data_IF_207580337653
#
_entry.id   IF_207580337653
#
_cell.length_a   1.000
_cell.length_b   1.000
_cell.length_c   1.000
_cell.angle_alpha   90.00
_cell.angle_beta   90.00
_cell.angle_gamma   90.00
#
_symmetry.space_group_name_H-M   'P 1'
#
loop_
_entity.id
_entity.type
_entity.pdbx_description
1 polymer ?
#
# COMPACT_ATOMS: atom_id res chain seq x y z
N UNK A 1 69.49 18.49 -17.92
CA UNK A 1 70.54 19.75 -17.60
C UNK A 1 69.40 20.24 -16.83
N UNK A 2 70.30 20.40 -15.74
CA UNK A 2 69.87 21.58 -14.26
C UNK A 2 68.71 21.27 -13.23
N UNK A 3 68.45 19.98 -12.19
CA UNK A 3 69.02 20.89 -10.89
C UNK A 3 68.54 22.04 -10.48
N UNK A 4 68.00 21.72 -9.52
CA UNK A 4 67.59 22.98 -8.35
C UNK A 4 66.41 22.45 -7.20
N UNK A 5 67.91 22.41 -5.84
CA UNK A 5 67.47 21.71 -4.66
C UNK A 5 67.31 23.01 -4.01
N UNK A 6 66.68 22.79 -2.51
CA UNK A 6 66.16 23.66 -1.87
C UNK A 6 65.29 23.46 -0.83
N UNK A 7 65.73 22.61 0.26
CA UNK A 7 66.16 23.14 1.33
C UNK A 7 65.52 23.53 2.64
N UNK A 8 65.62 22.47 3.23
CA UNK A 8 64.59 22.38 4.89
C UNK A 8 64.70 24.13 5.67
N UNK A 9 63.42 24.23 6.36
CA UNK A 9 64.00 24.68 7.56
C UNK A 9 62.97 24.32 8.79
N UNK A 10 63.24 23.57 9.68
CA UNK A 10 62.74 23.42 11.06
C UNK A 10 62.77 24.53 11.89
N UNK A 11 61.75 24.80 12.43
CA UNK A 11 61.55 25.98 13.57
C UNK A 11 60.53 25.42 14.63
N UNK A 12 60.64 24.69 15.57
CA UNK A 12 60.38 24.71 17.17
C UNK A 12 60.15 25.75 17.86
N UNK A 13 59.43 25.40 18.61
CA UNK A 13 59.06 26.56 19.98
C UNK A 13 57.62 27.31 20.04
N UNK A 14 56.98 27.25 21.11
CA UNK A 14 57.10 26.91 23.01
C UNK A 14 55.61 26.62 22.91
N UNK A 15 55.47 26.16 24.29
CA UNK A 15 54.12 26.51 25.07
C UNK A 15 53.53 27.28 25.77
N UNK A 16 52.78 27.87 26.08
CA UNK A 16 51.71 28.89 26.64
C UNK A 16 50.57 28.60 27.15
N UNK A 17 51.02 28.15 28.30
CA UNK A 17 49.48 27.40 29.41
C UNK A 17 48.78 29.27 29.43
N UNK A 18 47.25 29.20 29.24
CA UNK A 18 47.02 30.19 29.39
C UNK A 18 45.93 29.85 30.29
N UNK A 19 45.78 30.64 31.84
CA UNK A 19 44.90 29.80 32.37
C UNK A 19 43.38 30.24 32.34
N UNK A 20 42.66 29.24 33.25
CA UNK A 20 41.11 29.56 33.15
C UNK A 20 41.02 30.42 34.46
N UNK A 21 39.74 31.19 34.07
CA UNK A 21 39.43 32.01 35.36
C UNK A 21 38.18 31.40 35.95
N UNK A 22 38.21 31.34 37.53
CA UNK A 22 37.37 30.62 38.35
C UNK A 22 35.88 32.05 37.83
N UNK A 23 35.10 31.01 37.84
CA UNK A 23 33.74 31.41 38.02
C UNK A 23 33.24 31.69 39.63
N UNK A 24 31.92 32.07 39.95
CA UNK A 24 31.28 32.81 41.13
C UNK A 24 31.37 31.66 42.26
N UNK A 25 31.97 32.01 43.03
CA UNK A 25 31.41 31.56 44.52
C UNK A 25 30.42 31.25 44.77
N UNK A 26 29.31 30.37 45.02
CA UNK A 26 27.99 30.07 45.95
C UNK A 26 28.52 29.86 47.34
N UNK A 27 27.93 30.68 48.01
CA UNK A 27 28.11 30.27 50.08
C UNK A 27 27.59 29.04 50.41
N UNK A 28 28.37 28.09 51.32
CA UNK A 28 27.74 27.24 51.95
C UNK A 28 26.89 27.39 53.27
N UNK A 29 25.81 27.05 53.03
CA UNK A 29 24.92 27.65 54.29
C UNK A 29 24.93 26.22 55.38
N UNK A 30 25.56 26.85 56.87
CA UNK A 30 26.28 26.58 57.69
C UNK A 30 24.55 25.42 58.25
N UNK A 31 26.32 24.61 59.07
CA UNK A 31 25.44 23.85 60.14
C UNK A 31 25.30 24.23 61.31
N UNK A 32 24.08 24.05 61.70
CA UNK A 32 23.61 24.11 63.43
C UNK A 32 22.24 22.92 63.05
N UNK A 33 22.52 22.03 64.03
CA UNK A 33 22.33 21.56 65.56
C UNK A 33 21.35 20.15 65.50
N UNK A 34 21.75 19.23 66.48
CA UNK A 34 20.67 18.20 66.43
C UNK A 34 20.03 18.47 67.49
N UNK A 35 18.32 18.57 66.88
CA UNK A 35 17.36 18.29 68.45
C UNK A 35 16.34 17.28 68.02
N UNK A 36 16.55 16.63 68.43
CA UNK A 36 15.03 15.59 68.72
C UNK A 36 14.51 14.66 67.95
N UNK A 37 14.88 13.26 68.04
CA UNK A 37 14.23 12.20 67.83
C UNK A 37 12.73 12.00 68.36
N UNK A 38 12.15 12.59 66.89
CA UNK A 38 10.44 12.39 66.80
C UNK A 38 10.25 11.09 66.48
N UNK A 39 9.53 9.65 67.30
CA UNK A 39 8.89 8.95 66.90
C UNK A 39 8.54 8.31 65.20
N UNK A 40 9.33 8.00 64.61
CA UNK A 40 8.37 7.22 63.38
C UNK A 40 7.05 6.39 63.10
N UNK A 41 6.25 7.26 62.83
CA UNK A 41 4.86 6.39 62.53
C UNK A 41 4.99 5.56 61.74
N UNK A 42 4.38 4.38 62.11
CA UNK A 42 4.72 3.60 60.78
C UNK A 42 3.87 3.75 59.08
N UNK A 43 5.34 3.55 58.27
CA UNK A 43 4.57 3.75 56.88
C UNK A 43 3.02 2.98 56.68
N UNK A 44 2.22 3.76 56.24
CA UNK A 44 1.22 3.35 55.22
C UNK A 44 1.37 2.69 54.25
N UNK A 45 1.07 1.80 53.95
CA UNK A 45 0.98 0.60 52.95
C UNK A 45 0.71 1.23 51.02
N UNK A 46 2.01 0.74 50.69
CA UNK A 46 1.85 1.90 49.26
C UNK A 46 0.75 2.13 48.67
N UNK A 47 -0.08 2.12 47.84
CA UNK A 47 -1.34 2.28 47.29
C UNK A 47 -0.94 1.30 45.97
N UNK A 48 -2.44 0.09 46.22
CA UNK A 48 -2.24 -0.77 45.31
C UNK A 48 -1.83 -0.24 43.81
N UNK A 49 -0.68 -0.75 43.08
CA UNK A 49 -0.51 -0.73 41.55
C UNK A 49 -1.58 -0.24 40.42
N UNK A 50 -1.98 0.77 39.59
CA UNK A 50 -2.72 1.35 39.07
C UNK A 50 -3.23 -0.43 38.50
N UNK A 51 -4.82 -0.77 38.42
CA UNK A 51 -4.69 -2.34 37.30
C UNK A 51 -4.60 -1.49 35.98
N UNK A 52 -3.76 -2.01 35.16
CA UNK A 52 -3.53 -2.13 33.89
C UNK A 52 -5.19 -2.60 33.22
N UNK A 53 -5.90 -1.86 32.77
CA UNK A 53 -6.72 -2.10 31.90
C UNK A 53 -6.49 -2.65 30.66
N UNK A 54 -6.31 -3.92 30.53
CA UNK A 54 -6.16 -4.60 29.12
C UNK A 54 -6.54 -3.81 28.33
N UNK A 55 -6.78 -3.35 27.02
CA UNK A 55 -7.73 -2.64 26.30
C UNK A 55 -8.56 -3.99 25.88
N UNK A 56 -9.99 -3.53 25.49
CA UNK A 56 -10.88 -4.45 25.49
C UNK A 56 -10.74 -4.46 23.95
N UNK A 57 -10.74 -5.27 23.14
CA UNK A 57 -10.34 -5.17 21.71
C UNK A 57 -11.74 -4.55 21.44
N UNK A 58 -12.09 -3.66 20.35
CA UNK A 58 -13.11 -3.27 19.81
C UNK A 58 -13.84 -4.11 19.64
N UNK A 59 -15.01 -4.33 19.80
CA UNK A 59 -15.87 -5.58 19.55
C UNK A 59 -15.77 -5.34 18.02
N UNK A 60 -15.65 -6.18 17.37
CA UNK A 60 -15.90 -6.38 15.92
C UNK A 60 -17.05 -6.29 15.57
N UNK A 61 -17.64 -5.10 14.46
CA UNK A 61 -19.02 -4.78 14.12
C UNK A 61 -18.68 -6.06 13.13
N UNK A 62 -20.14 -6.75 13.65
CA UNK A 62 -20.94 -7.56 12.77
C UNK A 62 -20.24 -6.95 11.13
N UNK A 63 -20.56 -7.86 10.12
CA UNK A 63 -19.92 -7.40 8.78
C UNK A 63 -21.52 -6.80 8.15
N UNK A 64 -21.73 -5.69 7.93
CA UNK A 64 -22.40 -4.99 6.87
C UNK A 64 -22.62 -5.86 6.17
N UNK A 65 -24.08 -6.76 6.15
CA UNK A 65 -24.21 -7.66 4.57
C UNK A 65 -24.52 -6.83 3.60
N UNK A 66 -23.65 -6.55 2.29
CA UNK A 66 -23.95 -5.83 1.33
C UNK A 66 -25.24 -6.34 0.70
N UNK A 67 -26.11 -5.34 0.71
CA UNK A 67 -27.30 -6.00 -0.54
C UNK A 67 -27.11 -6.01 -1.74
N UNK A 68 -27.26 -6.70 -2.07
CA UNK A 68 -27.51 -7.09 -3.66
C UNK A 68 -28.77 -6.70 -4.19
N UNK A 69 -28.98 -5.54 -4.90
CA UNK A 69 -30.36 -5.05 -5.26
C UNK A 69 -30.52 -5.97 -6.55
N UNK A 70 -31.48 -5.66 -6.90
CA UNK A 70 -32.23 -6.74 -8.54
C UNK A 70 -31.58 -6.41 -9.43
N UNK A 71 -31.12 -7.14 -10.70
CA UNK A 71 -30.49 -6.40 -11.85
C UNK A 71 -31.14 -5.32 -12.50
N UNK A 72 -30.45 -4.06 -12.75
CA UNK A 72 -30.80 -2.93 -13.31
C UNK A 72 -31.63 -2.77 -14.77
N UNK A 73 -32.92 -3.02 -14.68
CA UNK A 73 -33.74 -3.02 -15.34
C UNK A 73 -33.49 -3.25 -17.22
N UNK A 74 -32.42 -2.37 -17.38
CA UNK A 74 -32.41 -2.51 -18.67
C UNK A 74 -30.52 -3.44 -18.66
N UNK A 75 -29.84 -3.88 -18.05
CA UNK A 75 -28.90 -4.21 -18.40
C UNK A 75 -27.31 -3.27 -18.67
N UNK A 76 -26.30 -3.90 -19.52
CA UNK A 76 -25.45 -3.21 -19.77
C UNK A 76 -25.98 -1.98 -20.61
N UNK A 77 -27.13 -1.40 -21.17
CA UNK A 77 -27.25 -0.37 -21.97
C UNK A 77 -27.67 0.81 -20.79
N UNK A 78 -28.05 0.37 -19.45
CA UNK A 78 -28.07 1.23 -18.48
C UNK A 78 -26.72 1.77 -17.94
N UNK A 79 -25.81 1.30 -18.33
CA UNK A 79 -24.82 1.65 -17.90
C UNK A 79 -24.10 2.87 -18.10
N UNK A 80 -24.07 3.83 -16.64
CA UNK A 80 -23.01 5.34 -18.20
C UNK A 80 -21.58 4.94 -18.62
N UNK A 81 -21.54 4.92 -19.48
CA UNK A 81 -20.00 5.20 -20.01
C UNK A 81 -19.74 3.96 -20.60
N UNK A 82 -20.77 2.87 -20.51
CA UNK A 82 -20.27 1.31 -20.48
C UNK A 82 -19.69 1.23 -21.97
N UNK A 83 -20.75 2.34 -23.16
CA UNK A 83 -20.55 2.28 -24.76
C UNK A 83 -19.16 2.86 -25.27
N UNK A 84 -18.68 3.86 -24.44
CA UNK A 84 -17.04 4.53 -24.53
C UNK A 84 -16.18 3.27 -23.55
N UNK A 85 -16.52 2.53 -22.97
CA UNK A 85 -15.34 1.52 -22.34
C UNK A 85 -14.81 0.86 -23.29
N UNK A 86 -13.15 0.87 -23.00
CA UNK A 86 -12.68 -0.43 -23.09
C UNK A 86 -12.08 -1.33 -22.27
N UNK A 87 -12.83 -2.25 -22.03
CA UNK A 87 -12.78 -3.49 -21.05
C UNK A 87 -11.75 -4.47 -21.26
N UNK A 88 -10.99 -4.13 -22.37
CA UNK A 88 -9.57 -5.12 -22.54
C UNK A 88 -8.85 -5.54 -21.55
N UNK A 89 -8.17 -4.32 -20.88
CA UNK A 89 -7.65 -4.53 -19.39
C UNK A 89 -8.36 -5.54 -18.77
N UNK A 90 -9.74 -5.73 -18.08
CA UNK A 90 -10.62 -6.30 -17.42
C UNK A 90 -10.63 -7.55 -17.90
N UNK A 91 -10.43 -7.63 -19.06
CA UNK A 91 -10.61 -9.19 -19.70
C UNK A 91 -9.41 -10.33 -19.80
N UNK A 92 -7.87 -9.55 -19.87
CA UNK A 92 -6.64 -9.78 -19.18
C UNK A 92 -6.73 -10.31 -17.91
N UNK A 93 -7.41 -9.63 -16.79
CA UNK A 93 -7.10 -9.94 -16.01
C UNK A 93 -8.09 -10.83 -15.42
N UNK A 94 -9.26 -11.07 -16.14
CA UNK A 94 -10.26 -11.84 -16.03
C UNK A 94 -9.99 -13.35 -16.31
N UNK A 95 -8.87 -13.31 -17.72
CA UNK A 95 -8.38 -14.72 -18.01
C UNK A 95 -7.40 -15.05 -16.91
N UNK A 96 -6.62 -13.84 -16.37
CA UNK A 96 -5.45 -14.41 -15.70
C UNK A 96 -6.17 -14.71 -13.88
N UNK A 97 -7.64 -15.06 -13.76
CA UNK A 97 -7.68 -14.93 -12.70
C UNK A 97 -8.75 -16.50 -12.51
N UNK A 98 -9.53 -16.69 -14.15
CA UNK A 98 -9.40 -17.57 -14.31
C UNK A 98 -8.81 -18.65 -14.61
N UNK A 99 -7.63 -18.86 -14.93
CA UNK A 99 -6.33 -19.85 -14.91
C UNK A 99 -6.42 -20.40 -13.30
N UNK A 100 -6.10 -19.74 -12.17
CA UNK A 100 -6.44 -20.17 -10.83
C UNK A 100 -7.35 -21.27 -10.36
N UNK A 101 -8.58 -20.85 -11.45
CA UNK A 101 -10.06 -21.72 -10.93
C UNK A 101 -9.60 -22.99 -11.59
N UNK A 102 -8.92 -22.98 -12.61
CA UNK A 102 -8.98 -24.24 -13.74
C UNK A 102 -9.05 -25.73 -12.56
N UNK A 103 -8.62 -25.40 -11.86
CA UNK A 103 -8.78 -27.20 -11.03
C UNK A 103 -9.20 -27.21 -9.60
N UNK A 104 -10.35 -26.19 -9.58
CA UNK A 104 -11.01 -26.18 -8.26
C UNK A 104 -12.63 -26.80 -8.59
N UNK A 105 -13.28 -27.32 -7.97
CA UNK A 105 -14.82 -28.11 -8.24
C UNK A 105 -15.63 -27.36 -8.61
N UNK A 106 -16.24 -27.69 -9.83
CA UNK A 106 -17.08 -26.98 -10.14
C UNK A 106 -18.24 -26.52 -8.30
N UNK A 107 -18.77 -27.55 -7.88
CA UNK A 107 -19.60 -27.13 -6.90
C UNK A 107 -18.97 -26.28 -5.55
N UNK A 108 -17.98 -26.09 -5.60
CA UNK A 108 -17.60 -25.57 -4.41
C UNK A 108 -17.57 -24.05 -4.88
N UNK A 109 -18.18 -22.90 -3.25
CA UNK A 109 -18.21 -21.64 -4.18
C UNK A 109 -17.04 -20.98 -4.04
N UNK A 110 -17.03 -19.55 -4.85
CA UNK A 110 -15.72 -19.05 -5.00
C UNK A 110 -15.53 -18.08 -3.97
N UNK A 111 -16.77 -18.05 -2.73
CA UNK A 111 -16.60 -17.44 -1.51
C UNK A 111 -17.35 -18.52 -0.54
N UNK A 112 -17.55 -19.21 0.45
CA UNK A 112 -18.39 -19.91 0.87
C UNK A 112 -19.24 -19.08 1.66
N UNK A 113 -18.50 -18.26 2.29
CA UNK A 113 -19.66 -16.61 2.95
C UNK A 113 -20.14 -15.65 2.26
N UNK A 114 -20.16 -15.51 1.03
CA UNK A 114 -20.40 -15.09 -0.23
C UNK A 114 -20.80 -15.90 -1.10
N UNK A 115 -21.80 -16.48 -1.05
CA UNK A 115 -22.69 -17.49 -2.16
C UNK A 115 -23.48 -17.06 -2.94
N UNK A 116 -24.07 -15.70 -2.61
CA UNK A 116 -24.47 -15.03 -4.21
C UNK A 116 -23.52 -14.83 -5.39
N UNK A 117 -22.46 -14.86 -5.28
CA UNK A 117 -21.19 -14.87 -6.21
C UNK A 117 -21.22 -16.38 -7.08
N UNK A 118 -21.69 -17.04 -6.69
CA UNK A 118 -22.08 -18.61 -7.26
C UNK A 118 -20.71 -19.62 -6.71
N UNK A 119 -20.99 -20.60 -7.66
CA UNK A 119 -19.56 -21.39 -7.54
C UNK A 119 -18.63 -21.75 -8.88
N UNK A 120 -17.62 -21.88 -8.38
CA UNK A 120 -16.61 -21.94 -10.01
C UNK A 120 -17.45 -22.62 -11.13
N UNK A 121 -18.24 -23.41 -10.84
CA UNK A 121 -19.11 -23.81 -12.04
C UNK A 121 -20.11 -23.06 -12.69
N UNK A 122 -20.11 -22.15 -11.94
CA UNK A 122 -21.05 -20.94 -12.84
C UNK A 122 -20.20 -20.01 -13.68
N UNK A 123 -19.13 -19.97 -13.22
CA UNK A 123 -18.20 -19.09 -13.64
C UNK A 123 -17.34 -19.86 -14.97
N UNK A 124 -17.54 -21.07 -15.15
CA UNK A 124 -16.26 -22.07 -15.68
C UNK A 124 -16.45 -21.86 -17.37
N UNK A 125 -18.09 -21.98 -17.79
CA UNK A 125 -17.93 -21.37 -19.00
C UNK A 125 -17.24 -19.72 -19.60
N UNK A 126 -17.60 -18.94 -18.86
CA UNK A 126 -17.17 -17.83 -19.01
C UNK A 126 -16.03 -17.45 -19.28
N UNK A 127 -15.11 -18.46 -18.08
CA UNK A 127 -13.53 -18.76 -18.28
C UNK A 127 -13.20 -19.10 -19.67
N UNK A 128 -13.59 -20.22 -19.81
CA UNK A 128 -13.20 -21.03 -21.21
C UNK A 128 -13.41 -20.13 -22.36
N UNK A 129 -14.23 -19.77 -22.43
CA UNK A 129 -14.71 -18.33 -23.10
C UNK A 129 -13.73 -17.13 -23.78
N UNK A 130 -13.66 -16.93 -22.78
CA UNK A 130 -12.78 -15.47 -22.21
C UNK A 130 -11.44 -15.68 -22.92
N UNK A 131 -10.81 -17.28 -22.14
CA UNK A 131 -9.52 -17.63 -22.48
C UNK A 131 -9.22 -17.81 -24.02
N UNK A 132 -10.32 -17.95 -24.65
CA UNK A 132 -10.69 -18.34 -26.29
C UNK A 132 -10.33 -16.60 -27.37
N UNK A 133 -11.06 -15.74 -26.71
CA UNK A 133 -11.34 -14.83 -26.88
C UNK A 133 -10.14 -14.02 -26.96
N UNK A 134 -9.43 -13.86 -25.69
CA UNK A 134 -8.06 -13.72 -25.20
C UNK A 134 -7.14 -14.04 -26.38
N UNK A 135 -6.98 -15.04 -26.72
CA UNK A 135 -6.13 -16.05 -27.70
C UNK A 135 -5.67 -15.28 -28.99
N UNK A 136 -7.42 -14.83 -29.50
CA UNK A 136 -7.60 -14.07 -30.70
C UNK A 136 -7.03 -12.47 -30.68
N UNK A 137 -6.19 -11.86 -29.07
CA UNK A 137 -5.80 -10.42 -29.19
C UNK A 137 -7.35 -9.57 -29.29
N UNK A 138 -8.20 -9.62 -28.76
CA UNK A 138 -9.78 -8.76 -28.86
C UNK A 138 -9.40 -6.93 -28.89
N UNK A 139 -10.15 -6.80 -29.92
CA UNK A 139 -10.70 -5.33 -29.74
C UNK A 139 -11.14 -4.83 -28.39
N UNK A 140 -12.09 -3.45 -27.80
CA UNK A 140 -12.82 -2.83 -27.53
C UNK A 140 -14.08 -3.67 -27.27
N UNK A 141 -14.55 -3.69 -28.99
CA UNK A 141 -15.91 -4.18 -29.17
C UNK A 141 -16.12 -5.46 -28.57
N UNK A 142 -15.36 -7.13 -28.95
CA UNK A 142 -15.28 -8.05 -28.85
C UNK A 142 -15.40 -7.97 -27.32
N UNK A 143 -14.24 -7.56 -26.60
CA UNK A 143 -14.44 -7.86 -24.94
C UNK A 143 -15.81 -6.56 -24.59
N UNK A 144 -16.64 -5.84 -24.94
CA UNK A 144 -17.84 -5.69 -24.23
C UNK A 144 -18.60 -6.71 -24.66
N UNK A 145 -19.07 -6.85 -26.04
CA UNK A 145 -19.78 -8.36 -26.49
C UNK A 145 -19.74 -9.37 -25.66
N UNK A 146 -18.56 -9.77 -25.42
CA UNK A 146 -18.22 -10.89 -24.50
C UNK A 146 -19.01 -10.50 -23.17
N UNK A 147 -18.64 -9.48 -22.48
CA UNK A 147 -19.04 -9.24 -21.31
C UNK A 147 -20.48 -9.13 -20.92
N UNK A 148 -21.31 -8.93 -22.01
CA UNK A 148 -23.01 -8.60 -22.46
C UNK A 148 -23.40 -9.73 -22.44
N UNK A 149 -22.61 -10.72 -23.52
CA UNK A 149 -23.63 -11.77 -23.95
C UNK A 149 -23.21 -12.96 -22.18
N UNK A 150 -21.99 -12.74 -21.62
CA UNK A 150 -21.86 -13.77 -20.29
C UNK A 150 -22.22 -12.78 -19.10
N UNK A 151 -22.47 -11.94 -18.79
CA UNK A 151 -22.81 -11.55 -17.13
C UNK A 151 -23.95 -10.73 -17.42
N UNK A 152 -24.39 -10.29 -16.58
CA UNK A 152 -25.50 -8.71 -15.95
C UNK A 152 -25.13 -7.85 -15.05
N UNK A 153 -25.03 -6.68 -14.68
CA UNK A 153 -24.32 -5.71 -13.66
C UNK A 153 -25.76 -5.97 -13.16
N UNK A 154 -25.06 -5.91 -11.60
CA UNK A 154 -26.40 -6.08 -10.11
C UNK A 154 -25.68 -4.90 -9.31
N UNK A 155 -26.60 -4.14 -8.87
CA UNK A 155 -26.13 -3.02 -7.41
C UNK A 155 -25.48 -3.28 -6.97
N UNK A 156 -24.34 -2.99 -6.16
CA UNK A 156 -23.53 -3.13 -4.55
C UNK A 156 -24.44 -2.04 -4.45
N UNK A 157 -24.94 -1.91 -3.16
CA UNK A 157 -25.12 -0.86 -2.12
C UNK A 157 -25.39 -1.26 -0.86
N UNK A 158 -24.95 -0.31 0.14
CA UNK A 158 -25.21 -0.50 1.65
C UNK A 158 -26.10 -0.19 2.43
N UNK A 159 -27.04 -0.13 3.06
CA UNK A 159 -28.02 0.54 4.25
C UNK A 159 -27.61 2.00 4.01
N UNK A 160 -26.54 2.58 4.81
CA UNK A 160 -25.69 3.42 5.02
C UNK A 160 -24.84 4.13 3.46
N UNK A 161 -24.92 3.79 2.59
CA UNK A 161 -23.86 3.88 1.52
C UNK A 161 -23.91 3.78 0.69
N UNK A 162 -24.61 5.00 -0.43
CA UNK A 162 -24.92 4.67 -2.16
C UNK A 162 -23.83 4.61 -2.69
N UNK A 163 -22.58 5.62 -2.65
CA UNK A 163 -21.22 5.60 -2.79
C UNK A 163 -19.89 4.79 -2.09
N UNK A 164 -18.98 4.30 -2.54
CA UNK A 164 -17.94 3.72 -2.36
C UNK A 164 -16.89 5.06 -2.55
N UNK A 165 -15.63 4.61 -1.62
CA UNK A 165 -14.10 4.86 -2.44
C UNK A 165 -13.40 4.59 -2.89
N UNK A 166 -12.95 5.11 -4.11
CA UNK A 166 -11.87 4.32 -5.13
C UNK A 166 -10.45 5.77 -5.09
N UNK A 167 -9.33 4.01 -4.33
CA UNK A 167 -8.05 5.15 -4.48
C UNK A 167 -7.35 4.31 -5.54
N UNK A 168 -5.89 4.66 -5.87
CA UNK A 168 -5.34 4.01 -6.72
C UNK A 168 -3.46 3.89 -6.01
N UNK A 169 -2.93 2.78 -6.73
CA UNK A 169 -2.12 2.24 -6.02
C UNK A 169 -1.28 1.91 -7.68
N UNK A 170 0.13 1.73 -7.73
CA UNK A 170 1.23 1.06 -8.90
C UNK A 170 2.11 0.46 -8.75
N UNK A 171 3.02 -0.09 -9.78
CA UNK A 171 4.08 -0.23 -9.39
C UNK A 171 5.24 0.40 -9.48
N UNK A 172 6.35 0.83 -8.32
CA UNK A 172 7.25 2.29 -8.83
C UNK A 172 8.44 1.30 -9.14
N UNK A 173 9.02 2.61 -9.91
CA UNK A 173 9.87 2.24 -10.31
C UNK A 173 11.37 3.08 -9.47
N UNK A 174 12.10 2.23 -9.01
CA UNK A 174 13.23 3.02 -7.35
C UNK A 174 15.07 2.69 -8.08
N UNK A 175 15.54 3.53 -8.45
CA UNK A 175 16.90 3.06 -8.37
C UNK A 175 17.45 3.05 -7.21
N UNK A 176 18.12 2.13 -7.78
CA UNK A 176 19.46 1.05 -6.65
C UNK A 176 20.72 1.46 -6.56
N UNK A 177 21.09 1.04 -5.26
CA UNK A 177 22.76 0.56 -5.55
C UNK A 177 22.96 -0.67 -4.88
N UNK A 178 24.04 -1.23 -5.43
CA UNK A 178 24.53 -2.50 -4.33
C UNK A 178 25.25 -2.18 -3.06
N UNK A 179 25.68 -1.32 -2.79
CA UNK A 179 26.35 -0.15 -1.44
C UNK A 179 26.12 0.83 -1.29
N UNK A 180 25.68 1.17 0.23
CA UNK A 180 24.94 2.44 0.55
C UNK A 180 26.15 3.65 0.23
N UNK A 181 25.46 4.53 -0.11
CA UNK A 181 26.15 6.18 -0.02
C UNK A 181 25.35 6.83 0.64
N UNK A 182 25.54 8.38 0.56
CA UNK A 182 25.00 9.27 1.14
C UNK A 182 23.69 9.39 0.88
N UNK A 183 23.19 9.03 -0.53
CA UNK A 183 21.71 9.35 -1.46
C UNK A 183 21.10 7.90 -1.04
N UNK A 184 21.92 6.97 -1.35
CA UNK A 184 21.21 5.44 -1.37
C UNK A 184 21.41 4.96 0.42
N UNK A 185 20.89 5.19 1.12
CA UNK A 185 21.32 5.22 2.32
C UNK A 185 20.24 3.64 2.92
N UNK A 186 19.01 3.84 2.06
CA UNK A 186 18.07 2.98 2.78
C UNK A 186 18.03 1.69 2.78
N UNK A 187 18.32 0.21 3.52
CA UNK A 187 18.49 -0.90 2.91
C UNK A 187 16.76 -1.44 2.35
N UNK A 188 16.99 -2.34 1.33
CA UNK A 188 15.79 -2.90 0.75
C UNK A 188 16.13 -4.35 1.30
N UNK A 189 14.91 -4.72 2.24
CA UNK A 189 15.74 -6.27 2.95
C UNK A 189 14.60 -7.23 2.51
N UNK A 190 15.40 -8.77 2.39
CA UNK A 190 15.11 -10.03 1.98
C UNK A 190 13.63 -10.38 3.56
N UNK A 191 13.05 -11.17 3.41
CA UNK A 191 12.42 -11.10 4.56
C UNK A 191 13.23 -12.21 5.58
N UNK A 192 13.19 -11.65 6.89
CA UNK A 192 13.97 -12.68 8.28
C UNK A 192 14.21 -13.82 8.28
N UNK A 193 15.05 -14.54 9.03
CA UNK A 193 14.93 -15.82 8.77
C UNK A 193 14.29 -16.22 10.40
N UNK A 194 13.88 -15.25 10.91
CA UNK A 194 13.66 -15.37 12.08
C UNK A 194 12.24 -14.76 12.71
N UNK A 195 11.76 -15.25 13.50
CA UNK A 195 10.05 -14.16 13.51
C UNK A 195 10.16 -13.02 14.26
N UNK A 196 11.10 -13.02 15.38
CA UNK A 196 11.56 -12.07 16.20
C UNK A 196 11.91 -10.98 15.29
N UNK A 197 13.16 -11.18 14.27
CA UNK A 197 13.50 -10.05 13.41
C UNK A 197 12.87 -9.59 12.72
N UNK A 198 11.88 -10.67 12.31
CA UNK A 198 10.34 -9.74 11.21
C UNK A 198 9.35 -9.11 11.63
N UNK A 199 8.85 -9.65 12.74
CA UNK A 199 7.97 -8.43 13.61
C UNK A 199 8.87 -7.40 14.49
N UNK A 200 10.05 -6.71 14.19
CA UNK A 200 10.45 -4.99 14.70
C UNK A 200 9.87 -3.93 13.77
N UNK A 201 9.31 -3.26 14.33
CA UNK A 201 9.13 -2.22 13.77
C UNK A 201 10.10 -1.57 13.02
N UNK A 202 9.05 -0.20 12.45
CA UNK A 202 10.09 0.57 11.19
C UNK A 202 11.39 0.90 12.05
N UNK A 203 11.10 1.76 12.84
CA UNK A 203 12.25 2.33 13.45
C UNK A 203 13.00 1.69 14.16
N UNK A 204 12.98 -0.35 14.48
CA UNK A 204 14.40 -1.00 15.23
C UNK A 204 14.98 -1.23 13.57
N UNK A 205 14.07 -1.84 12.38
CA UNK A 205 14.61 -2.50 11.44
C UNK A 205 15.90 -1.61 10.64
N UNK A 206 17.02 -2.75 9.95
CA UNK A 206 18.05 -1.73 9.32
C UNK A 206 19.04 -2.86 8.88
N UNK A 207 19.51 -2.64 8.24
CA UNK A 207 20.51 -3.50 7.38
C UNK A 207 21.28 -4.98 7.90
N UNK A 208 21.33 -4.87 9.16
CA UNK A 208 21.67 -5.87 10.13
C UNK A 208 21.02 -6.89 10.41
N UNK A 209 19.24 -6.47 10.21
CA UNK A 209 17.60 -7.26 10.20
C UNK A 209 17.82 -8.28 9.59
N UNK A 210 18.14 -8.33 8.40
CA UNK A 210 18.47 -9.54 7.25
C UNK A 210 19.24 -8.90 6.38
N UNK A 211 19.26 -10.04 5.34
CA UNK A 211 19.54 -9.80 4.01
C UNK A 211 19.93 -8.63 3.11
N UNK A 212 19.95 -7.99 3.00
CA UNK A 212 19.94 -6.59 1.63
C UNK A 212 19.81 -6.93 0.53
N UNK A 213 18.93 -6.61 -0.05
CA UNK A 213 18.96 -6.57 -1.62
C UNK A 213 19.06 -5.46 -2.47
N UNK A 214 19.05 -4.62 -1.50
CA UNK A 214 19.59 -3.38 -2.55
C UNK A 214 19.45 -2.15 -1.33
N UNK A 215 20.19 -1.28 -2.15
CA UNK A 215 19.86 0.50 -1.19
C UNK A 215 19.15 1.23 -2.40
N UNK A 216 18.41 1.94 -1.51
CA UNK A 216 17.45 2.90 -2.23
C UNK A 216 17.48 4.13 -1.70
N UNK A 217 17.22 6.22 -2.20
CA UNK A 217 16.92 6.82 -1.43
C UNK A 217 15.68 6.80 -0.22
N UNK A 218 15.61 6.52 0.87
CA UNK A 218 15.03 6.41 2.14
C UNK A 218 13.68 7.27 1.69
N UNK A 219 13.21 7.91 0.85
CA UNK A 219 11.94 7.91 1.02
C UNK A 219 11.41 7.18 -0.59
N UNK A 220 12.17 6.97 -1.48
CA UNK A 220 11.62 5.98 -2.34
C UNK A 220 11.64 4.38 -1.62
N UNK A 221 12.14 4.08 -0.70
CA UNK A 221 12.04 2.99 -0.38
C UNK A 221 10.95 2.77 0.48
N UNK A 222 10.80 3.52 1.14
CA UNK A 222 9.64 3.99 2.30
C UNK A 222 8.18 4.11 0.87
N UNK A 223 8.43 4.54 0.17
CA UNK A 223 6.93 4.34 -1.21
C UNK A 223 7.13 2.73 -1.56
N UNK A 224 7.84 2.58 -1.79
CA UNK A 224 7.94 1.24 -2.35
C UNK A 224 7.13 0.46 -1.34
N UNK A 225 7.69 0.44 -0.28
CA UNK A 225 6.92 -0.41 0.88
C UNK A 225 5.39 -0.01 1.19
N UNK A 226 5.16 1.18 0.97
CA UNK A 226 3.91 1.55 0.85
C UNK A 226 2.84 0.80 -0.38
N UNK A 227 3.53 0.57 -1.40
CA UNK A 227 3.22 -0.32 -2.53
C UNK A 227 2.70 -1.39 -2.55
N UNK A 228 3.64 -2.06 -1.64
CA UNK A 228 4.21 -3.73 -1.84
C UNK A 228 5.04 -4.40 -2.73
N UNK A 229 5.43 -3.54 -3.78
CA UNK A 229 6.27 -4.18 -4.75
C UNK A 229 6.61 -3.14 -5.24
N UNK A 230 7.85 -3.43 -6.26
CA UNK A 230 7.86 -2.22 -7.49
C UNK A 230 9.22 -2.90 -8.01
N UNK A 231 9.72 -2.16 -9.10
CA UNK A 231 10.63 -2.30 -10.10
C UNK A 231 12.04 -2.03 -9.37
N UNK A 232 13.19 -2.70 -9.52
CA UNK A 232 14.83 -2.43 -8.68
C UNK A 232 15.34 -2.01 -9.95
N UNK A 233 15.87 -0.39 -10.10
CA UNK A 233 16.83 -0.27 -11.43
C UNK A 233 18.21 -0.46 -11.00
N UNK A 234 18.94 -1.07 -11.64
CA UNK A 234 20.38 -0.98 -10.86
C UNK A 234 21.25 0.14 -11.89
N UNK A 235 22.21 0.38 -11.47
CA UNK A 235 22.93 1.23 -12.08
C UNK A 235 24.09 0.28 -13.80
N UNK A 236 23.70 -0.87 -13.57
CA UNK A 236 24.28 -1.42 -14.60
C UNK A 236 23.27 -1.73 -15.70
N UNK A 237 21.96 -1.07 -15.45
CA UNK A 237 20.37 -1.15 -16.74
C UNK A 237 19.70 -2.57 -16.25
N UNK A 238 20.19 -3.44 -15.44
CA UNK A 238 19.16 -4.38 -14.74
C UNK A 238 18.32 -4.12 -14.22
N UNK A 239 17.07 -4.97 -14.08
CA UNK A 239 15.86 -4.34 -13.37
C UNK A 239 15.43 -6.00 -12.99
N UNK A 240 14.67 -5.89 -11.84
CA UNK A 240 14.19 -6.78 -11.14
C UNK A 240 12.81 -6.16 -10.43
N UNK A 241 12.17 -7.18 -9.81
CA UNK A 241 11.31 -6.65 -8.95
C UNK A 241 11.24 -6.86 -7.66
N UNK A 242 11.14 -6.16 -7.04
CA UNK A 242 10.99 -6.33 -5.20
C UNK A 242 9.84 -6.97 -5.65
N UNK A 243 9.49 -8.04 -4.97
CA UNK A 243 7.97 -8.74 -5.06
C UNK A 243 7.72 -7.99 -3.38
N UNK A 244 6.78 -8.60 -3.10
CA UNK A 244 6.02 -8.56 -1.76
C UNK A 244 6.62 -10.23 -0.89
N UNK A 245 7.37 -10.74 0.18
CA UNK A 245 7.93 -11.51 0.55
C UNK A 245 7.38 -11.65 1.90
N UNK A 246 6.94 -10.77 2.91
CA UNK A 246 6.27 -10.44 4.41
C UNK A 246 6.36 -8.83 4.87
N UNK A 247 5.77 -8.67 6.19
CA UNK A 247 5.71 -7.87 6.49
C UNK A 247 5.50 -8.05 8.09
N UNK A 248 5.82 -7.17 8.83
CA UNK A 248 6.34 -6.96 10.66
C UNK A 248 5.04 -7.59 11.28
N UNK A 249 3.68 -7.61 10.62
CA UNK A 249 2.19 -8.05 11.40
C UNK A 249 2.00 -6.23 11.80
N UNK A 250 2.61 -5.54 11.76
CA UNK A 250 1.76 -4.16 12.54
C UNK A 250 1.03 -3.54 11.82
N UNK A 251 0.41 -2.89 12.69
CA UNK A 251 -0.77 -1.74 11.46
C UNK A 251 -0.39 -0.60 10.91
N UNK A 252 -1.04 -0.78 9.50
CA UNK A 252 -0.23 1.09 8.92
C UNK A 252 -0.80 1.87 9.54
N UNK A 253 0.04 2.96 9.04
CA UNK A 253 -0.30 4.82 9.77
C UNK A 253 -0.04 5.58 8.50
N UNK A 254 -1.37 6.11 8.06
CA UNK A 254 -0.84 6.75 7.26
C UNK A 254 0.14 8.33 7.22
N UNK A 255 1.04 8.59 6.78
CA UNK A 255 2.10 9.64 7.45
C UNK A 255 1.69 10.72 6.83
N UNK A 256 0.39 10.80 5.37
CA UNK A 256 -0.01 11.81 5.34
C UNK A 256 -1.26 12.76 6.43
N UNK A 257 -1.83 11.70 7.02
CA UNK A 257 -2.64 12.03 7.92
C UNK A 257 -1.68 12.64 9.24
N UNK A 258 -0.70 12.02 9.40
CA UNK A 258 0.10 12.75 10.16
C UNK A 258 0.09 13.59 10.04
N UNK A 259 0.52 14.17 9.16
CA UNK A 259 0.62 16.15 8.35
C UNK A 259 -0.49 16.57 8.69
N UNK A 260 -1.73 15.64 8.24
CA UNK A 260 -2.40 16.73 8.22
C UNK A 260 -3.44 17.20 9.63
N UNK A 261 -2.66 15.94 10.73
CA UNK A 261 -3.30 16.09 11.88
C UNK A 261 -2.22 17.06 12.58
N UNK A 262 -1.00 17.01 12.11
CA UNK A 262 0.00 18.15 13.01
C UNK A 262 -0.49 19.70 11.68
N UNK A 263 -1.33 19.81 11.07
CA UNK A 263 -1.52 21.21 10.53
C UNK A 263 -0.74 21.27 9.81
N UNK A 264 0.48 20.38 9.14
CA UNK A 264 1.48 21.00 8.05
C UNK A 264 0.89 20.59 6.72
N UNK A 265 -0.30 20.20 6.42
CA UNK A 265 -0.88 20.22 5.24
C UNK A 265 -1.92 20.20 5.23
N UNK A 266 -3.54 19.86 4.33
CA UNK A 266 -3.96 19.64 4.00
C UNK A 266 -4.98 18.42 3.56
N UNK A 267 -5.83 18.12 3.63
CA UNK A 267 -6.22 16.42 2.96
C UNK A 267 -6.18 16.11 1.73
N UNK A 268 -6.61 17.99 1.02
CA UNK A 268 -6.77 17.92 -0.34
C UNK A 268 -4.91 17.56 -1.15
N UNK A 269 -3.94 18.54 -0.41
CA UNK A 269 -2.99 18.30 -0.66
C UNK A 269 -2.05 17.24 -0.22
N UNK A 270 -2.56 16.23 0.57
CA UNK A 270 -2.08 15.16 0.96
C UNK A 270 -1.64 13.58 0.07
N UNK A 271 -0.75 13.68 -0.89
CA UNK A 271 -0.45 13.43 -1.57
C UNK A 271 0.97 12.98 -1.90
N UNK A 272 1.85 11.77 -2.58
CA UNK A 272 2.91 11.64 -2.28
C UNK A 272 3.82 12.56 -2.84
N UNK A 273 3.77 13.42 -3.78
CA UNK A 273 4.66 14.43 -4.14
C UNK A 273 4.82 15.30 -3.10
N UNK A 274 3.91 15.60 -2.66
CA UNK A 274 3.63 16.81 -1.29
C UNK A 274 4.31 16.54 -0.43
N UNK A 275 3.86 15.28 0.11
CA UNK A 275 4.51 14.29 1.11
C UNK A 275 6.15 14.36 0.62
N UNK A 276 6.79 13.74 -0.45
CA UNK A 276 8.39 13.91 -0.69
C UNK A 276 8.45 15.41 -0.23
N UNK A 277 7.87 16.34 -1.21
CA UNK A 277 8.63 17.57 -1.13
C UNK A 277 9.07 18.16 0.37
N UNK A 278 7.60 17.70 1.54
CA UNK A 278 7.68 17.92 2.62
C UNK A 278 9.42 17.62 3.45
N UNK A 279 9.31 16.56 2.81
CA UNK A 279 10.29 15.16 3.23
C UNK A 279 12.04 16.09 3.62
N UNK A 280 11.75 16.07 1.71
CA UNK A 280 12.95 17.12 1.17
C UNK A 280 13.15 18.17 1.80
N UNK A 281 12.48 19.38 2.26
CA UNK A 281 12.08 20.50 2.87
C UNK A 281 12.87 20.78 4.34
N UNK A 282 12.27 19.39 4.85
CA UNK A 282 12.67 19.53 6.42
C UNK A 282 13.85 18.78 6.47
N UNK A 283 14.40 17.99 5.75
CA UNK A 283 15.83 17.09 5.83
C UNK A 283 15.44 15.91 6.11
N UNK A 284 16.53 15.10 6.40
CA UNK A 284 16.75 13.59 6.72
C UNK A 284 16.05 13.37 7.92
N UNK A 285 16.47 14.22 9.06
CA UNK A 285 15.75 14.06 10.39
C UNK A 285 14.31 13.67 10.58
N UNK A 286 14.02 14.59 10.26
CA UNK A 286 12.66 15.19 10.41
C UNK A 286 11.71 14.13 9.71
N UNK A 287 12.24 13.84 8.27
CA UNK A 287 11.55 12.46 7.07
C UNK A 287 11.44 11.21 7.84
N UNK A 288 12.99 10.70 8.61
CA UNK A 288 13.40 9.72 9.30
C UNK A 288 11.87 9.62 10.40
N UNK A 289 11.63 10.66 11.32
CA UNK A 289 11.14 10.81 12.49
C UNK A 289 9.63 10.27 11.80
N UNK A 290 8.98 11.04 10.61
CA UNK A 290 7.69 11.36 9.78
C UNK A 290 7.93 9.95 9.39
N UNK A 291 9.01 8.87 8.39
CA UNK A 291 8.33 7.24 8.25
C UNK A 291 8.29 6.47 9.15
N UNK A 292 9.04 6.79 10.52
CA UNK A 292 8.91 5.81 11.85
C UNK A 292 7.47 5.82 12.39
N UNK A 293 6.75 7.03 12.23
CA UNK A 293 5.45 7.08 12.46
C UNK A 293 4.22 6.01 12.53
N UNK A 294 4.51 5.24 10.95
CA UNK A 294 4.09 3.97 10.58
C UNK A 294 5.04 2.73 10.88
N UNK A 295 4.56 1.47 11.64
CA UNK A 295 5.47 1.19 12.13
C UNK A 295 5.73 -0.17 11.55
N UNK A 296 4.74 -0.38 10.41
CA UNK A 296 4.51 -1.33 9.10
C UNK A 296 6.20 -1.54 8.34
N UNK A 297 6.56 -2.30 8.34
CA UNK A 297 7.49 -3.00 7.29
C UNK A 297 7.06 -3.31 6.35
N UNK A 298 7.93 -3.41 5.30
CA UNK A 298 7.30 -4.52 4.58
C UNK A 298 8.74 -5.19 3.77
N UNK A 299 9.00 -6.85 3.61
CA UNK A 299 10.15 -7.34 3.45
C UNK A 299 10.24 -8.10 1.59
N UNK A 300 10.60 -8.10 1.06
CA UNK A 300 10.90 -8.25 -0.54
C UNK A 300 11.76 -9.70 -0.84
N UNK A 301 11.39 -10.21 -1.95
CA UNK A 301 12.01 -11.14 -2.70
C UNK A 301 12.25 -10.34 -4.03
N UNK A 302 13.17 -10.84 -4.49
CA UNK A 302 13.80 -10.29 -6.12
C UNK A 302 13.36 -11.74 -6.91
N UNK A 303 12.62 -10.86 -8.26
CA UNK A 303 11.97 -11.79 -8.78
C UNK A 303 12.32 -11.14 -10.19
N UNK A 304 12.77 -12.10 -11.38
CA UNK A 304 12.74 -11.30 -12.72
C UNK A 304 11.63 -11.17 -13.44
N UNK A 305 11.11 -9.87 -14.15
CA UNK A 305 10.14 -9.11 -14.98
C UNK A 305 9.86 -9.94 -16.16
N UNK A 306 8.99 -10.14 -16.58
CA UNK A 306 8.92 -10.51 -18.16
C UNK A 306 7.89 -9.08 -18.42
N UNK A 307 8.61 -9.22 -20.30
CA UNK A 307 7.81 -7.51 -20.85
C UNK A 307 6.51 -7.24 -20.52
N UNK A 308 5.80 -6.28 -19.67
CA UNK A 308 4.40 -6.13 -19.83
C UNK A 308 3.71 -6.82 -18.55
N UNK A 309 4.74 -7.65 -18.27
CA UNK A 309 3.98 -8.44 -16.73
C UNK A 309 4.38 -7.50 -15.34
N UNK A 310 2.61 -6.65 -14.96
CA UNK A 310 2.80 -6.40 -13.57
C UNK A 310 2.97 -7.53 -11.98
N UNK A 311 2.85 -6.74 -10.79
CA UNK A 311 3.45 -7.78 -9.72
C UNK A 311 2.27 -8.79 -9.88
N UNK A 312 2.46 -9.64 -8.89
CA UNK A 312 1.92 -10.21 -8.45
C UNK A 312 0.80 -9.98 -7.15
N UNK A 313 -0.63 -10.01 -7.65
CA UNK A 313 -1.39 -9.97 -6.46
C UNK A 313 -1.53 -10.91 -5.58
N UNK A 314 -2.69 -10.40 -4.67
CA UNK A 314 -3.52 -11.37 -3.53
C UNK A 314 -3.23 -12.67 -4.12
N UNK A 315 -4.10 -12.81 -5.27
CA UNK A 315 -4.76 -14.05 -5.87
C UNK A 315 -3.95 -14.90 -6.76
N UNK A 316 -2.46 -14.15 -6.61
CA UNK A 316 -1.35 -15.03 -7.21
C UNK A 316 -1.03 -15.06 -8.65
N UNK A 317 -1.73 -13.79 -8.71
CA UNK A 317 -1.54 -14.21 -10.95
C UNK A 317 -0.98 -12.18 -11.02
N UNK A 318 -0.27 -12.08 -12.16
CA UNK A 318 0.28 -10.73 -12.36
C UNK A 318 -0.76 -9.99 -12.57
N UNK A 319 -0.99 -8.61 -11.58
CA UNK A 319 -2.04 -7.50 -11.91
C UNK A 319 -1.91 -7.00 -13.29
N UNK A 320 -3.07 -6.43 -13.98
CA UNK A 320 -2.87 -5.73 -15.00
C UNK A 320 -3.42 -4.04 -15.25
N UNK A 321 -2.77 -3.47 -15.28
CA UNK A 321 -2.66 -2.09 -15.30
C UNK A 321 -4.23 -1.44 -15.98
N UNK A 322 -5.02 -0.96 -15.18
CA UNK A 322 -6.68 -0.06 -15.22
C UNK A 322 -7.77 -1.84 -15.85
N UNK A 323 -7.01 -3.29 -15.10
CA UNK A 323 -7.56 -4.35 -15.21
C UNK A 323 -8.42 -4.84 -13.97
N UNK A 324 -7.00 -4.47 -12.79
CA UNK A 324 -7.11 -4.81 -12.20
C UNK A 324 -7.16 -4.24 -10.56
N UNK A 325 -8.43 -4.73 -9.15
CA UNK A 325 -8.49 -4.09 -8.06
C UNK A 325 -8.03 -4.53 -6.91
N UNK A 326 -7.63 -3.90 -5.63
CA UNK A 326 -7.66 -4.53 -4.47
C UNK A 326 -8.57 -4.10 -3.92
N UNK A 327 -9.25 -4.71 -2.98
CA UNK A 327 -10.84 -5.17 -2.39
C UNK A 327 -10.28 -5.89 -1.17
N UNK A 328 -11.48 -5.64 -0.22
CA UNK A 328 -11.90 -6.58 0.89
C UNK A 328 -12.21 -8.00 0.18
N UNK A 329 -11.63 -8.76 0.60
CA UNK A 329 -12.28 -10.09 0.12
C UNK A 329 -13.12 -11.11 0.92
N UNK A 330 -13.14 -10.50 2.39
CA UNK A 330 -15.11 -10.26 3.44
C UNK A 330 -15.99 -10.38 2.27
N UNK A 331 -16.13 -9.29 1.43
CA UNK A 331 -16.95 -8.89 0.56
C UNK A 331 -16.91 -9.18 -1.08
N UNK A 332 -15.98 -9.11 -1.58
CA UNK A 332 -15.89 -9.80 -2.76
C UNK A 332 -14.62 -10.80 -2.88
N UNK A 333 -15.08 -12.13 -3.62
CA UNK A 333 -13.85 -12.97 -3.99
C UNK A 333 -13.29 -12.48 -4.85
N UNK A 334 -12.00 -12.80 -4.75
CA UNK A 334 -10.80 -12.78 -6.00
C UNK A 334 -11.49 -13.25 -7.05
N UNK A 335 -11.43 -12.47 -8.08
CA UNK A 335 -11.79 -13.02 -9.55
C UNK A 335 -13.18 -12.59 -10.23
N UNK A 336 -13.69 -11.60 -8.75
CA UNK A 336 -15.55 -10.97 -9.12
C UNK A 336 -15.02 -9.85 -10.32
N UNK A 337 -15.64 -9.98 -11.00
CA UNK A 337 -16.13 -8.72 -11.95
C UNK A 337 -16.53 -7.58 -11.36
N UNK A 338 -15.95 -6.27 -11.23
CA UNK A 338 -16.93 -4.58 -10.72
C UNK A 338 -17.00 -3.85 -11.40
N UNK A 339 -18.02 -3.23 -12.13
CA UNK A 339 -18.05 -2.05 -12.70
C UNK A 339 -17.95 -0.78 -12.09
N UNK A 340 -17.41 0.16 -12.11
CA UNK A 340 -17.11 1.12 -11.35
C UNK A 340 -17.37 2.66 -11.72
N UNK A 341 -18.33 3.22 -11.24
CA UNK A 341 -18.89 4.50 -11.96
C UNK A 341 -17.99 5.95 -10.68
N UNK A 342 -17.11 6.65 -11.57
CA UNK A 342 -15.88 7.32 -11.09
C UNK A 342 -15.32 8.07 -11.70
N UNK A 343 -14.34 9.17 -10.97
CA UNK A 343 -13.75 10.21 -11.47
C UNK A 343 -12.50 9.65 -11.88
N UNK A 344 -11.37 9.41 -13.14
CA UNK A 344 -10.02 9.08 -13.18
C UNK A 344 -9.31 10.29 -13.82
N UNK A 345 -7.90 10.08 -12.55
CA UNK A 345 -6.68 11.43 -13.47
C UNK A 345 -6.72 10.90 -14.60
N UNK A 346 -6.24 12.28 -15.54
CA UNK A 346 -5.91 11.80 -17.09
C UNK A 346 -4.17 12.01 -16.97
N UNK A 347 -3.83 12.85 -15.92
CA UNK A 347 -2.32 13.09 -16.17
C UNK A 347 -2.20 12.98 -14.03
N UNK A 348 -1.17 13.17 -13.90
CA UNK A 348 -0.19 13.71 -12.40
C UNK A 348 -1.16 14.85 -12.21
N UNK A 349 -1.39 15.14 -10.79
CA UNK A 349 -1.26 16.18 -10.48
C UNK A 349 -3.08 16.84 -11.07
N UNK A 350 -3.85 15.77 -11.26
CA UNK A 350 -5.38 16.18 -11.82
C UNK A 350 -6.58 15.36 -11.09
N UNK A 351 -6.23 16.24 -10.24
CA UNK A 351 -6.98 15.74 -8.87
C UNK A 351 -9.01 16.03 -9.24
N UNK A 352 -9.46 16.64 -10.49
CA UNK A 352 -10.41 16.78 -11.36
C UNK A 352 -10.88 15.27 -11.63
N UNK A 353 -9.77 15.31 -12.73
CA UNK A 353 -10.02 14.28 -13.82
C UNK A 353 -11.08 14.23 -14.21
N UNK A 354 -11.96 13.18 -15.00
CA UNK A 354 -12.73 12.36 -15.75
C UNK A 354 -14.02 12.17 -15.38
N UNK A 355 -15.03 12.20 -15.19
CA UNK A 355 -15.87 10.87 -15.09
C UNK A 355 -16.17 10.18 -16.08
N UNK A 356 -16.12 8.66 -15.93
CA UNK A 356 -16.02 7.43 -16.38
C UNK A 356 -16.53 6.68 -15.91
N UNK A 357 -16.29 5.21 -16.58
CA UNK A 357 -16.95 4.13 -16.11
C UNK A 357 -16.14 3.21 -16.46
N UNK A 358 -15.53 2.13 -15.01
CA UNK A 358 -14.59 1.13 -15.45
C UNK A 358 -14.85 -0.07 -15.14
N UNK A 359 -14.53 -1.20 -15.99
CA UNK A 359 -14.86 -2.45 -15.49
C UNK A 359 -13.33 -2.73 -14.88
N UNK A 360 -13.47 -3.78 -14.36
CA UNK A 360 -12.23 -4.26 -13.34
C UNK A 360 -12.42 -5.84 -12.58
N UNK A 361 -11.43 -6.17 -12.87
CA UNK A 361 -11.44 -7.76 -11.68
C UNK A 361 -10.75 -7.73 -10.36
N UNK A 362 -11.66 -8.32 -9.77
CA UNK A 362 -10.80 -8.08 -8.25
C UNK A 362 -9.69 -8.77 -8.15
N UNK A 363 -8.57 -8.68 -7.90
CA UNK A 363 -7.12 -9.68 -7.77
C UNK A 363 -5.79 -9.42 -6.68
N UNK A 364 -6.44 -8.56 -6.01
CA UNK A 364 -5.35 -7.70 -4.84
C UNK A 364 -6.15 -7.53 -3.50
N UNK A 365 -5.68 -7.63 -2.69
CA UNK A 365 -5.92 -6.60 -0.94
C UNK A 365 -4.91 -5.92 -0.72
N UNK A 366 -5.12 -5.13 0.12
CA UNK A 366 -4.62 -3.89 1.24
C UNK A 366 -5.04 -4.20 2.74
N UNK A 367 -3.79 -3.92 2.90
CA UNK A 367 -3.93 -3.53 4.49
C UNK A 367 -5.36 -2.02 4.74
N UNK A 368 -5.26 -1.10 4.23
CA UNK A 368 -6.06 -0.08 4.41
C UNK A 368 -7.28 -0.36 3.14
N UNK A 369 -7.61 -1.63 2.64
CA UNK A 369 -8.59 -2.01 2.08
C UNK A 369 -9.44 -2.65 2.58
N UNK A 370 -10.62 -2.11 3.17
CA UNK A 370 -11.78 -2.49 4.06
C UNK A 370 -13.17 -1.72 3.91
N UNK A 371 -13.82 -2.89 4.07
CA UNK A 371 -15.05 -2.70 3.57
C UNK A 371 -15.91 -3.23 2.30
N UNK A 372 -17.20 -2.92 2.21
CA UNK A 372 -17.95 -3.31 0.64
C UNK A 372 -17.44 -2.63 -0.18
N UNK A 373 -17.55 -1.25 0.08
CA UNK A 373 -17.64 -0.15 -0.89
C UNK A 373 -16.34 0.57 -1.37
N UNK A 374 -15.21 -0.22 -0.99
CA UNK A 374 -13.30 0.26 -0.99
C UNK A 374 -13.00 -0.52 -1.94
N UNK A 375 -11.88 0.09 -3.04
CA UNK A 375 -11.21 -0.40 -3.78
C UNK A 375 -9.92 0.20 -3.82
N UNK A 376 -8.46 -0.31 -4.36
CA UNK A 376 -7.47 0.38 -4.93
C UNK A 376 -7.42 0.21 -6.20
N UNK A 377 -7.68 0.90 -7.12
CA UNK A 377 -7.11 0.70 -8.72
C UNK A 377 -5.36 0.32 -8.94
N UNK A 378 -5.06 -1.03 -9.41
CA UNK A 378 -4.04 -0.67 -10.15
C UNK A 378 -3.51 -0.05 -11.61
N UNK A 379 -3.27 1.01 -11.30
CA UNK A 379 -2.73 2.02 -12.31
C UNK A 379 -1.32 1.65 -13.12
N UNK A 380 -0.87 0.83 -12.90
CA UNK A 380 0.65 -0.14 -13.72
C UNK A 380 1.43 0.37 -13.10
N UNK A 381 2.79 0.33 -13.62
CA UNK A 381 4.20 0.38 -13.27
C UNK A 381 4.78 1.84 -13.85
N UNK A 382 5.38 2.26 -12.80
CA UNK A 382 6.27 3.14 -13.50
C UNK A 382 5.51 4.94 -13.07
N UNK A 383 6.12 5.83 -13.99
CA UNK A 383 6.06 6.89 -13.37
C UNK A 383 4.62 7.94 -13.42
N UNK A 384 4.33 7.51 -14.52
CA UNK A 384 2.79 8.16 -15.10
C UNK A 384 1.81 7.02 -14.60
N UNK A 385 1.65 5.86 -14.18
CA UNK A 385 1.21 4.93 -13.37
C UNK A 385 0.93 5.89 -12.10
N UNK A 386 2.47 5.63 -11.06
CA UNK A 386 1.99 6.74 -9.97
C UNK A 386 1.46 7.88 -9.69
N UNK A 387 2.23 9.07 -10.94
CA UNK A 387 1.31 10.50 -10.61
C UNK A 387 -0.30 10.23 -10.90
N UNK A 388 -0.68 9.43 -11.51
CA UNK A 388 -2.01 8.96 -11.40
C UNK A 388 -2.70 8.35 -10.48
N UNK A 389 -2.49 7.42 -10.00
CA UNK A 389 -2.64 6.78 -8.79
C UNK A 389 -2.28 7.44 -7.86
N UNK A 390 -1.44 8.62 -7.23
CA UNK A 390 -0.85 9.01 -6.06
C UNK A 390 -2.24 10.29 -6.01
N UNK A 391 -2.76 10.78 -6.88
CA UNK A 391 -4.32 11.65 -6.82
C UNK A 391 -5.65 11.26 -6.87
N UNK A 392 -5.64 9.72 -7.26
CA UNK A 392 -6.52 8.54 -7.25
C UNK A 392 -7.44 8.49 -5.62
N UNK A 393 -8.52 9.65 -5.32
CA UNK A 393 -9.18 9.25 -4.45
C UNK A 393 -10.86 10.09 -4.60
N UNK A 394 -11.52 9.45 -5.04
CA UNK A 394 -12.84 9.40 -5.61
C UNK A 394 -13.81 8.35 -5.29
N UNK A 395 -14.70 9.14 -5.02
CA UNK A 395 -16.15 8.25 -5.03
C UNK A 395 -16.29 7.17 -5.83
N UNK A 396 -17.58 6.37 -5.92
CA UNK A 396 -17.08 4.96 -7.07
C UNK A 396 -18.83 4.36 -6.87
N UNK A 397 -19.58 4.52 -7.32
CA UNK A 397 -21.10 3.82 -7.65
C UNK A 397 -20.68 2.19 -8.21
N UNK A 398 -21.09 1.56 -7.10
CA UNK A 398 -20.78 -0.13 -7.03
C UNK A 398 -21.57 -0.59 -8.06
N UNK A 399 -21.26 -1.61 -8.85
CA UNK A 399 -22.23 -2.61 -9.72
C UNK A 399 -21.13 -4.05 -10.02
N UNK A 400 -21.70 -4.76 -9.71
CA UNK A 400 -20.76 -6.06 -9.82
C UNK A 400 -22.00 -7.05 -10.77
N UNK A 401 -20.86 -7.76 -11.51
CA UNK A 401 -21.37 -8.51 -12.74
C UNK A 401 -21.03 -10.09 -12.21
N UNK A 402 -22.48 -10.47 -12.68
CA UNK A 402 -22.46 -11.77 -12.37
C UNK A 402 -22.88 -12.35 -13.70
N UNK A 403 -22.66 -14.13 -13.56
CA UNK A 403 -23.00 -14.45 -14.67
C UNK A 403 -24.38 -14.65 -14.72
N UNK A 404 -25.23 -14.90 -16.06
CA UNK A 404 -26.87 -14.53 -16.51
C UNK A 404 -27.39 -15.58 -15.59
N UNK A 405 -27.13 -16.47 -15.36
CA UNK A 405 -27.69 -17.58 -14.81
C UNK A 405 -27.88 -17.63 -13.29
N UNK A 406 -26.60 -16.85 -12.86
CA UNK A 406 -27.13 -16.46 -10.94
C UNK A 406 -27.90 -15.34 -10.85
N UNK A 407 -27.17 -14.33 -12.31
CA UNK A 407 -27.98 -13.03 -11.74
C UNK A 407 -29.53 -12.81 -11.78
N UNK A 408 -29.90 -13.90 -12.34
CA UNK A 408 -31.44 -14.27 -12.51
C UNK A 408 -32.00 -14.60 -11.19
N UNK A 409 -31.37 -15.36 -10.51
CA UNK A 409 -31.65 -16.03 -9.21
C UNK A 409 -31.75 -15.26 -7.86
N UNK A 410 -31.18 -14.18 -8.26
CA UNK A 410 -30.99 -13.16 -6.95
C UNK A 410 -31.89 -12.26 -6.98
N UNK A 411 -33.33 -12.38 -6.97
CA UNK A 411 -34.60 -12.22 -6.83
C UNK A 411 -35.34 -12.87 -5.54
N UNK A 412 -34.77 -13.70 -4.64
CA UNK A 412 -35.15 -13.97 -3.82
C UNK A 412 -34.70 -13.89 -2.31
#
# INVERSE_FOLDING_TARGET
>A
MRRGLGLILLGSLLTTCTTVPDGPNYPDPDVENPGVLKEAQPLSAPPPAPRVLTPIPPAEEPPIEPVIEAPAPSGFAALPYWSQHDPTPALSAFVGGCATWSTADDAAYLNPNLQQYGTYGDWRQSCQSAAVLQSLSPGASDARQFFENWFAPVYLTTPEQADGLLTGYYEPEVDVRLSPDVEFSEPILAKPTTKAKESLPRAQVNAATSRVIAYGRPIDVFFLQIQGSGRLKYADGRILRAAYAANNGLPYKSIGAVLVDRGEMTLEQASKQSIADWMSRNGPRAARELMNENPRYIYFTEQSIRPGEGPQGAMRVPLTGMGAIAVDPRYHPYGSLVWLETTLPTKGGDYRGEQTGILVTAQDTGNAIKGPLRADLFFGSGEEAGDRAGVQKHPARWMILLPRDIAGQSRL
#
